data_IF_231505737243
#
_entry.id   IF_231505737243
#
_cell.length_a   1.000
_cell.length_b   1.000
_cell.length_c   1.000
_cell.angle_alpha   90.00
_cell.angle_beta   90.00
_cell.angle_gamma   90.00
#
_symmetry.space_group_name_H-M   'P 1'
#
loop_
_entity.id
_entity.type
_entity.pdbx_description
1 polymer ?
#
# COMPACT_ATOMS: atom_id res chain seq x y z
N UNK A 1 15.50 -1.83 -16.47
CA UNK A 1 15.32 -1.51 -15.14
C UNK A 1 14.70 -2.17 -14.85
N UNK A 2 14.21 -2.77 -13.57
CA UNK A 2 12.87 -3.23 -12.72
C UNK A 2 12.09 -1.72 -12.28
N UNK A 3 11.33 -2.11 -12.87
CA UNK A 3 9.99 -1.53 -12.80
C UNK A 3 8.52 -1.70 -12.65
N UNK A 4 7.80 -1.49 -12.62
CA UNK A 4 6.45 -2.10 -11.76
C UNK A 4 5.82 -2.92 -13.20
N UNK A 5 6.11 -4.18 -12.79
CA UNK A 5 5.72 -5.53 -13.71
C UNK A 5 4.11 -5.71 -13.97
N UNK A 6 3.16 -5.75 -12.97
CA UNK A 6 1.69 -5.96 -12.79
C UNK A 6 1.24 -4.74 -11.68
N UNK A 7 0.00 -4.47 -12.02
CA UNK A 7 -0.58 -3.33 -11.23
C UNK A 7 -0.82 -4.45 -9.73
N UNK A 8 -1.57 -5.25 -9.74
CA UNK A 8 -1.88 -5.63 -8.36
C UNK A 8 -0.66 -5.81 -7.38
N UNK A 9 0.31 -6.05 -7.77
CA UNK A 9 1.65 -6.09 -7.15
C UNK A 9 2.23 -4.62 -6.55
N UNK A 10 2.07 -3.77 -8.26
CA UNK A 10 2.75 -2.26 -7.95
C UNK A 10 2.58 -1.78 -9.23
N UNK A 11 1.80 0.41 -8.59
CA UNK A 11 1.51 0.50 -9.83
C UNK A 11 1.89 1.90 -9.37
N UNK A 12 2.37 3.07 -9.78
CA UNK A 12 2.69 4.44 -9.88
C UNK A 12 1.71 4.88 -9.53
N UNK A 13 -0.25 4.77 -8.90
CA UNK A 13 -0.94 5.91 -8.91
C UNK A 13 -0.82 5.27 -7.18
N UNK A 14 -0.88 4.51 -6.63
CA UNK A 14 -0.88 3.81 -5.56
C UNK A 14 0.01 4.05 -4.79
N UNK A 15 1.11 3.91 -5.61
CA UNK A 15 2.87 4.16 -4.39
C UNK A 15 2.59 5.60 -4.27
N UNK A 16 2.01 6.06 -5.27
CA UNK A 16 1.69 7.77 -4.43
C UNK A 16 0.91 8.33 -3.03
N UNK A 17 -0.02 7.69 -3.28
CA UNK A 17 -1.08 7.56 -2.10
C UNK A 17 -0.13 6.93 -1.13
N UNK A 18 0.36 5.61 -1.17
CA UNK A 18 1.21 5.14 -0.13
C UNK A 18 1.91 5.61 0.52
N UNK A 19 2.92 6.89 0.19
CA UNK A 19 4.38 7.42 0.09
C UNK A 19 3.27 8.69 0.97
N UNK A 20 2.09 9.21 0.36
CA UNK A 20 1.63 10.68 1.29
C UNK A 20 0.81 9.78 2.55
N UNK A 21 0.69 8.74 2.65
CA UNK A 21 -0.06 8.35 3.53
C UNK A 21 1.27 7.81 4.70
N UNK A 22 2.00 7.32 4.16
CA UNK A 22 3.17 6.69 5.78
C UNK A 22 3.72 8.61 5.87
N UNK A 23 3.93 9.19 5.05
CA UNK A 23 4.57 10.88 5.38
C UNK A 23 3.05 11.45 6.87
N UNK A 24 2.01 11.20 6.62
CA UNK A 24 0.97 12.26 7.55
C UNK A 24 1.25 10.94 8.70
N UNK A 25 1.02 9.81 8.52
CA UNK A 25 1.14 8.82 10.11
C UNK A 25 2.41 8.83 10.36
N UNK A 26 3.46 9.20 10.01
CA UNK A 26 5.15 9.04 10.45
C UNK A 26 5.80 7.70 10.26
N UNK A 27 4.97 6.96 9.60
CA UNK A 27 5.16 5.27 9.58
C UNK A 27 6.45 5.11 8.14
N UNK A 28 7.50 4.14 8.60
CA UNK A 28 7.76 3.89 7.38
C UNK A 28 7.61 3.40 6.12
N UNK A 29 6.56 3.39 6.04
CA UNK A 29 5.36 2.73 4.67
C UNK A 29 4.00 2.89 5.08
N UNK A 30 3.25 2.50 3.70
CA UNK A 30 2.01 2.05 3.84
C UNK A 30 1.46 1.33 3.01
N UNK A 31 0.05 0.73 3.12
CA UNK A 31 -0.10 0.13 1.60
C UNK A 31 -1.79 0.06 1.33
N UNK A 32 -1.86 0.05 0.12
CA UNK A 32 -3.03 0.68 -0.38
C UNK A 32 -4.07 -0.66 -0.49
N UNK A 33 -5.40 -0.15 -0.08
CA UNK A 33 -6.06 -1.52 -0.58
C UNK A 33 -7.71 -1.70 -1.11
N UNK A 34 -8.70 -2.43 -1.27
CA UNK A 34 -9.79 -2.10 -2.00
C UNK A 34 -10.81 -1.05 -0.77
N UNK A 35 -10.70 -1.97 0.65
CA UNK A 35 -11.16 -1.47 1.43
C UNK A 35 -11.15 -1.33 2.70
N UNK A 36 -11.42 -0.35 3.68
CA UNK A 36 -11.00 -0.55 5.22
C UNK A 36 -10.73 -2.10 5.80
N UNK A 37 -12.05 -2.79 5.34
CA UNK A 37 -12.57 -4.01 5.96
C UNK A 37 -11.42 -5.12 5.38
N UNK A 38 -10.62 -4.80 4.01
CA UNK A 38 -9.68 -5.64 3.29
C UNK A 38 -8.40 -5.11 4.17
N UNK A 39 -7.64 -3.73 4.78
CA UNK A 39 -7.14 -3.04 5.58
C UNK A 39 -6.98 -3.68 7.05
N UNK A 40 -7.65 -4.32 7.83
CA UNK A 40 -8.12 -4.77 8.97
C UNK A 40 -7.85 -6.22 8.44
N UNK A 41 -8.78 -7.41 7.31
CA UNK A 41 -7.83 -8.54 7.19
C UNK A 41 -6.55 -8.34 7.13
N UNK A 42 -5.92 -7.68 6.40
CA UNK A 42 -4.49 -8.02 6.01
C UNK A 42 -3.49 -7.89 7.48
N UNK A 43 -3.53 -6.71 8.09
CA UNK A 43 -2.90 -6.19 9.65
C UNK A 43 -3.44 -7.78 10.02
N UNK A 44 -4.42 -8.14 10.47
CA UNK A 44 -4.48 -9.32 11.68
C UNK A 44 -3.80 -10.31 10.55
N UNK A 45 -3.95 -11.12 9.62
CA UNK A 45 -3.47 -12.03 8.54
C UNK A 45 -2.45 -12.29 8.34
N UNK A 46 -1.33 -11.17 7.77
CA UNK A 46 -0.29 -11.13 7.18
C UNK A 46 0.92 -11.52 8.40
N UNK A 47 0.61 -11.99 9.24
CA UNK A 47 2.14 -12.33 10.42
C UNK A 47 1.79 -13.98 9.35
#
# INVERSE_FOLDING_TARGET
EFGNIYSRIMNPTNDILEKRMAAIEGGIGALAVASGQAAETIAILNI
#
